data_IF_920316324343
#
_entry.id   IF_920316324343
#
_cell.length_a   1.000
_cell.length_b   1.000
_cell.length_c   1.000
_cell.angle_alpha   90.00
_cell.angle_beta   90.00
_cell.angle_gamma   90.00
#
_symmetry.space_group_name_H-M   'P 1'
#
loop_
_entity.id
_entity.type
_entity.pdbx_description
1 polymer ?
#
# COMPACT_ATOMS: atom_id res chain seq x y z
N UNK A 1 16.28 -79.96 -29.28
CA UNK A 1 17.19 -79.13 -28.31
C UNK A 1 17.22 -77.40 -29.12
N UNK A 2 16.79 -76.67 -28.25
CA UNK A 2 17.01 -75.34 -28.97
C UNK A 2 18.25 -74.78 -28.53
N UNK A 3 18.94 -73.76 -29.11
CA UNK A 3 19.90 -72.91 -28.67
C UNK A 3 19.50 -71.42 -29.41
N UNK A 4 18.63 -70.56 -29.15
CA UNK A 4 18.38 -69.39 -29.10
C UNK A 4 19.70 -68.24 -28.78
N UNK A 5 19.50 -67.53 -30.12
CA UNK A 5 20.59 -66.84 -29.95
C UNK A 5 19.98 -64.96 -30.60
N UNK A 6 19.64 -63.99 -29.45
CA UNK A 6 18.90 -62.97 -29.16
C UNK A 6 19.75 -61.33 -29.73
N UNK A 7 19.36 -61.08 -30.83
CA UNK A 7 20.06 -59.91 -30.69
C UNK A 7 19.80 -58.73 -29.48
N UNK A 8 20.93 -58.03 -29.76
CA UNK A 8 21.03 -56.64 -28.46
C UNK A 8 19.83 -55.74 -29.17
N UNK A 9 19.26 -55.09 -27.77
CA UNK A 9 18.20 -54.45 -27.34
C UNK A 9 19.19 -52.63 -27.11
N UNK A 10 19.04 -52.24 -27.79
CA UNK A 10 19.96 -51.10 -27.89
C UNK A 10 19.05 -50.09 -26.69
N UNK A 11 19.53 -49.93 -25.65
CA UNK A 11 18.88 -49.06 -24.65
C UNK A 11 19.27 -47.51 -25.02
N UNK A 12 18.75 -47.13 -25.66
CA UNK A 12 18.64 -45.25 -25.85
C UNK A 12 18.39 -44.99 -24.61
N UNK A 13 20.11 -44.83 -24.07
CA UNK A 13 20.26 -43.71 -22.69
C UNK A 13 19.28 -41.87 -23.22
N UNK A 14 18.15 -42.03 -22.34
CA UNK A 14 17.62 -40.47 -22.24
C UNK A 14 18.82 -39.33 -21.35
N UNK A 15 19.33 -38.28 -21.72
CA UNK A 15 19.66 -37.23 -20.93
C UNK A 15 19.19 -37.01 -19.31
N UNK A 16 19.70 -37.69 -18.21
CA UNK A 16 19.34 -37.12 -17.17
C UNK A 16 19.25 -35.81 -17.23
N UNK A 17 18.27 -34.97 -17.36
CA UNK A 17 18.20 -34.10 -16.85
C UNK A 17 18.40 -33.40 -15.02
N UNK A 18 19.45 -32.81 -15.00
CA UNK A 18 20.21 -32.30 -13.69
C UNK A 18 19.10 -31.24 -12.85
N UNK A 19 18.90 -32.23 -12.01
CA UNK A 19 17.44 -31.15 -11.66
C UNK A 19 18.39 -30.61 -10.42
N UNK A 20 18.69 -28.70 -11.20
CA UNK A 20 19.08 -27.64 -10.40
C UNK A 20 17.85 -27.24 -9.49
N UNK A 21 18.50 -27.56 -7.90
CA UNK A 21 17.17 -26.83 -7.35
C UNK A 21 16.55 -25.35 -7.62
N UNK A 22 15.66 -25.79 -8.10
CA UNK A 22 14.90 -23.48 -8.45
C UNK A 22 14.84 -23.43 -7.08
N UNK A 23 15.43 -22.37 -6.52
CA UNK A 23 15.35 -21.81 -5.40
C UNK A 23 14.73 -20.47 -6.23
N UNK A 24 13.73 -20.61 -6.50
CA UNK A 24 12.86 -19.56 -6.40
C UNK A 24 11.92 -19.00 -5.15
N UNK A 25 12.96 -18.06 -4.68
CA UNK A 25 12.69 -17.16 -3.61
C UNK A 25 12.55 -16.25 -4.59
N UNK A 26 11.60 -15.35 -4.94
CA UNK A 26 11.50 -14.10 -5.62
C UNK A 26 11.67 -13.52 -4.18
N UNK A 27 13.03 -12.32 -4.13
CA UNK A 27 12.92 -11.74 -3.04
C UNK A 27 11.63 -11.36 -2.83
N UNK A 28 11.25 -11.44 -0.95
CA UNK A 28 9.91 -10.37 -0.98
C UNK A 28 10.30 -8.89 -1.14
N UNK A 29 9.50 -8.32 -2.13
CA UNK A 29 9.48 -6.45 -2.34
C UNK A 29 9.85 -5.80 -1.44
N UNK A 30 10.93 -5.51 -0.99
CA UNK A 30 11.11 -4.63 0.22
C UNK A 30 10.30 -3.19 0.25
N UNK A 31 10.15 -2.62 -1.11
CA UNK A 31 9.52 -1.54 -1.08
C UNK A 31 8.26 -1.56 -1.40
N UNK A 32 7.40 -0.86 -1.08
CA UNK A 32 5.79 -1.01 -1.57
C UNK A 32 5.89 -0.74 -3.03
N UNK A 33 4.94 -1.43 -3.43
CA UNK A 33 4.59 -1.44 -4.99
C UNK A 33 3.59 -1.01 -5.21
N UNK A 34 2.65 -0.49 -4.34
CA UNK A 34 1.43 0.28 -4.63
C UNK A 34 1.29 1.23 -3.66
N UNK A 35 0.84 2.40 -3.56
CA UNK A 35 0.98 3.16 -2.63
C UNK A 35 -0.67 3.57 -2.79
N UNK A 36 -1.52 3.95 -1.57
CA UNK A 36 -3.18 4.64 -1.41
C UNK A 36 -2.66 5.07 -0.53
N UNK A 37 -3.77 6.45 -0.68
CA UNK A 37 -4.48 7.34 0.50
C UNK A 37 -5.46 7.48 0.61
N UNK A 38 -6.11 6.80 2.00
CA UNK A 38 -7.10 7.48 2.09
C UNK A 38 -7.60 8.07 2.81
N UNK A 39 -8.72 8.58 2.74
CA UNK A 39 -9.01 10.27 3.33
C UNK A 39 -10.41 9.61 4.36
N UNK A 40 -10.81 9.68 5.21
CA UNK A 40 -11.47 8.98 5.84
C UNK A 40 -12.66 9.78 6.23
N UNK A 41 -12.58 11.24 6.08
CA UNK A 41 -13.37 12.17 5.78
C UNK A 41 -14.74 12.34 5.14
N UNK A 42 -13.79 11.64 3.42
CA UNK A 42 -14.51 11.44 2.30
C UNK A 42 -14.43 10.21 1.97
N UNK A 43 -14.31 9.25 3.30
CA UNK A 43 -13.87 8.15 2.29
C UNK A 43 -13.72 7.42 0.94
N UNK A 44 -13.02 7.91 0.49
CA UNK A 44 -12.25 7.83 -0.67
C UNK A 44 -11.09 7.11 -0.85
N UNK A 45 -10.38 6.64 -2.12
CA UNK A 45 -8.82 6.39 -1.62
C UNK A 45 -8.14 7.27 -3.17
N UNK A 46 -7.22 7.57 -3.04
CA UNK A 46 -6.57 8.28 -3.96
C UNK A 46 -4.94 7.59 -4.39
N UNK A 47 -5.16 7.58 -5.56
CA UNK A 47 -3.88 7.25 -5.51
C UNK A 47 -2.66 8.51 -6.02
N UNK A 48 -1.44 8.75 -5.37
CA UNK A 48 -0.95 9.55 -5.46
C UNK A 48 0.40 9.71 -6.52
N UNK A 49 1.06 10.64 -6.74
CA UNK A 49 2.08 10.16 -7.70
C UNK A 49 3.09 10.09 -6.60
N UNK A 50 4.15 8.80 -7.10
CA UNK A 50 4.88 8.41 -6.25
C UNK A 50 6.54 8.89 -6.95
N UNK A 51 6.99 9.40 -5.49
CA UNK A 51 9.25 9.66 -6.37
C UNK A 51 9.69 8.85 -5.13
N UNK A 52 10.26 7.79 -5.66
CA UNK A 52 11.30 7.17 -4.78
C UNK A 52 12.61 8.12 -5.11
N UNK A 53 13.05 8.22 -3.86
CA UNK A 53 14.19 8.95 -3.29
C UNK A 53 15.81 8.51 -2.73
N UNK A 54 16.62 7.75 -3.29
CA UNK A 54 17.93 7.03 -2.88
C UNK A 54 18.94 7.92 -1.63
N UNK A 55 19.44 7.62 -1.26
CA UNK A 55 20.26 8.02 0.04
C UNK A 55 21.29 9.38 -0.93
N UNK A 56 21.68 8.71 -2.57
CA UNK A 56 22.96 9.43 -3.26
C UNK A 56 21.82 10.31 -4.27
N UNK A 57 20.82 10.64 -4.23
CA UNK A 57 19.73 11.20 -5.51
C UNK A 57 19.41 12.61 -4.69
N UNK A 58 19.83 13.63 -5.69
CA UNK A 58 18.81 14.79 -5.35
C UNK A 58 17.36 14.75 -5.05
N UNK A 59 16.81 15.45 -4.06
CA UNK A 59 15.29 15.48 -4.13
C UNK A 59 14.76 16.35 -5.15
N UNK A 60 13.36 15.38 -5.77
CA UNK A 60 12.80 16.01 -6.62
C UNK A 60 12.61 17.72 -7.04
N UNK A 61 12.06 18.37 -7.54
CA UNK A 61 11.45 19.62 -7.87
C UNK A 61 9.89 19.52 -7.87
N UNK A 62 9.47 19.65 -6.86
CA UNK A 62 8.35 19.03 -6.35
C UNK A 62 7.72 20.35 -5.16
N UNK A 63 6.41 21.00 -5.05
CA UNK A 63 6.63 21.86 -4.11
C UNK A 63 6.26 21.28 -2.73
N UNK A 64 7.55 21.89 -2.15
CA UNK A 64 7.33 21.19 -0.40
C UNK A 64 6.24 20.85 0.14
N UNK A 65 4.94 22.44 -0.18
CA UNK A 65 3.74 22.34 0.61
C UNK A 65 2.85 21.13 -0.05
N UNK A 66 3.13 20.46 -1.10
CA UNK A 66 1.99 19.20 -1.80
C UNK A 66 2.60 18.30 -1.51
N UNK A 67 3.64 17.59 -0.51
CA UNK A 67 4.06 16.20 -0.37
C UNK A 67 3.97 15.31 1.01
N UNK A 68 3.97 14.60 0.77
CA UNK A 68 4.01 13.43 1.86
C UNK A 68 5.28 12.49 1.89
N UNK A 69 5.83 12.82 2.60
CA UNK A 69 7.55 12.39 3.30
C UNK A 69 7.22 10.92 3.73
N UNK A 70 7.31 9.51 2.88
CA UNK A 70 7.80 8.56 3.58
C UNK A 70 8.69 8.17 3.81
N UNK A 71 9.97 7.79 5.19
CA UNK A 71 11.25 7.51 5.25
C UNK A 71 11.17 6.06 5.73
N UNK A 72 11.54 5.55 4.73
CA UNK A 72 11.28 3.89 4.50
C UNK A 72 12.71 3.28 4.76
N UNK A 73 13.25 2.95 5.89
CA UNK A 73 14.26 2.44 6.20
C UNK A 73 14.40 1.25 6.31
N UNK A 74 15.63 0.48 6.01
CA UNK A 74 15.90 -1.22 6.37
C UNK A 74 15.41 -1.74 7.19
N UNK A 75 14.78 -1.60 8.38
CA UNK A 75 14.07 -1.86 9.54
C UNK A 75 12.66 -1.89 8.97
N UNK A 76 11.96 -1.51 8.35
CA UNK A 76 10.78 -1.30 7.84
C UNK A 76 10.31 -2.34 6.40
N UNK A 77 12.03 -2.29 5.20
CA UNK A 77 11.66 -3.37 4.71
C UNK A 77 12.18 -5.00 4.92
N UNK A 78 12.64 -5.09 6.33
CA UNK A 78 12.51 -6.26 6.86
C UNK A 78 11.44 -6.56 7.30
N UNK A 79 10.44 -5.85 7.53
CA UNK A 79 8.92 -6.27 8.32
C UNK A 79 9.13 -6.17 10.31
N UNK A 80 10.36 -5.26 10.73
CA UNK A 80 10.30 -5.06 12.04
C UNK A 80 9.54 -3.70 12.47
N UNK A 81 9.39 -2.91 11.17
CA UNK A 81 8.72 -1.61 11.89
C UNK A 81 7.99 -1.05 10.73
N UNK A 82 7.09 -0.24 11.11
CA UNK A 82 6.32 0.72 9.88
C UNK A 82 6.93 2.01 9.46
N UNK A 83 6.91 2.18 7.97
CA UNK A 83 7.50 3.23 7.60
C UNK A 83 6.72 4.85 8.48
N UNK A 84 7.88 5.56 8.93
CA UNK A 84 7.16 6.84 9.13
C UNK A 84 6.80 8.03 8.26
N UNK A 85 5.82 8.48 8.32
CA UNK A 85 5.04 9.26 7.40
C UNK A 85 4.82 10.59 8.10
N UNK A 86 4.71 11.47 7.08
CA UNK A 86 4.63 13.10 7.72
C UNK A 86 3.98 13.34 6.37
N UNK A 87 3.29 14.24 6.48
CA UNK A 87 2.70 15.02 5.95
C UNK A 87 3.05 16.40 5.95
N UNK A 88 3.72 16.80 4.61
CA UNK A 88 3.60 18.74 4.72
C UNK A 88 2.58 19.11 3.88
N UNK A 89 1.77 18.33 3.30
CA UNK A 89 0.37 19.20 2.80
C UNK A 89 -0.56 19.94 3.56
N UNK A 90 -0.91 21.42 3.59
CA UNK A 90 -1.76 21.69 4.39
C UNK A 90 -3.18 21.46 4.45
N UNK A 91 -3.24 20.33 2.99
CA UNK A 91 -4.21 20.57 2.65
C UNK A 91 -5.10 18.92 2.77
N UNK A 92 -3.96 17.76 3.92
CA UNK A 92 -3.98 16.83 4.40
C UNK A 92 -3.15 16.46 5.45
N UNK A 93 -3.61 15.47 6.39
CA UNK A 93 -3.35 15.41 7.71
C UNK A 93 -2.85 13.93 7.72
N UNK A 94 -2.00 13.50 7.83
CA UNK A 94 -2.05 11.87 7.89
C UNK A 94 -2.07 11.66 9.71
N UNK A 95 -2.84 10.28 9.63
CA UNK A 95 -3.28 9.87 10.93
C UNK A 95 -2.94 8.66 11.39
N UNK A 96 -2.51 7.62 10.41
CA UNK A 96 -1.61 6.19 10.46
C UNK A 96 -1.02 5.93 8.89
N UNK A 97 -0.17 4.77 9.32
CA UNK A 97 -0.01 4.35 7.78
C UNK A 97 0.53 2.47 8.21
N UNK A 98 -0.02 1.78 7.28
CA UNK A 98 0.21 0.70 7.33
C UNK A 98 0.65 -0.22 6.00
N UNK A 99 1.66 -0.82 5.95
CA UNK A 99 2.41 -1.74 5.45
C UNK A 99 1.10 -3.20 4.99
N UNK A 100 0.48 -3.34 3.87
CA UNK A 100 -0.03 -4.82 3.50
C UNK A 100 0.18 -5.42 2.27
N UNK A 101 0.71 -6.93 2.69
CA UNK A 101 1.47 -7.86 1.75
C UNK A 101 0.30 -8.65 0.79
N UNK A 102 -0.30 -8.10 -0.52
CA UNK A 102 -1.20 -8.71 -1.06
C UNK A 102 -0.87 -10.05 -1.82
N UNK A 103 -1.57 -11.16 -1.56
CA UNK A 103 -0.88 -12.58 -2.17
C UNK A 103 -1.71 -11.99 -3.61
N UNK A 104 -1.56 -11.63 -4.72
CA UNK A 104 -2.02 -11.69 -6.24
C UNK A 104 -2.20 -13.61 -6.62
N UNK A 105 -3.54 -13.99 -6.16
CA UNK A 105 -3.64 -15.34 -6.90
C UNK A 105 -3.72 -14.97 -8.38
N UNK A 106 -2.77 -15.40 -9.33
CA UNK A 106 -3.19 -15.05 -10.77
C UNK A 106 -2.99 -16.55 -11.32
N UNK A 107 -4.29 -17.00 -11.50
CA UNK A 107 -4.35 -18.27 -12.42
C UNK A 107 -3.62 -18.80 -13.23
N UNK A 108 -2.84 -18.11 -14.18
CA UNK A 108 -1.92 -18.27 -14.95
C UNK A 108 -0.72 -17.96 -14.82
N UNK A 109 0.05 -17.94 -13.40
CA UNK A 109 1.55 -17.26 -13.17
C UNK A 109 1.86 -18.48 -12.03
N UNK A 110 2.16 -19.45 -12.04
CA UNK A 110 3.14 -20.26 -10.51
C UNK A 110 3.80 -19.51 -10.20
N UNK A 111 4.02 -18.24 -10.50
CA UNK A 111 4.76 -17.00 -9.33
C UNK A 111 4.03 -16.17 -8.60
N UNK A 112 3.43 -16.95 -7.73
CA UNK A 112 2.76 -15.74 -6.60
C UNK A 112 3.51 -15.11 -6.02
N UNK A 113 3.84 -13.76 -6.04
CA UNK A 113 4.37 -12.46 -6.13
C UNK A 113 3.61 -11.87 -5.48
N UNK A 114 3.93 -11.82 -4.66
CA UNK A 114 2.85 -11.18 -3.28
C UNK A 114 3.30 -9.39 -3.31
N UNK A 115 2.51 -8.40 -3.42
CA UNK A 115 2.74 -7.33 -3.55
C UNK A 115 2.53 -6.54 -2.57
N UNK A 116 3.46 -6.17 -2.14
CA UNK A 116 3.84 -4.96 -1.18
C UNK A 116 2.91 -3.34 -0.95
N UNK A 117 2.01 -3.33 -0.54
CA UNK A 117 1.02 -2.06 -0.58
C UNK A 117 0.97 -1.07 0.89
N UNK A 118 1.80 -0.10 0.63
CA UNK A 118 1.57 0.96 1.33
C UNK A 118 0.22 1.69 1.40
N UNK A 119 -0.27 1.81 2.79
CA UNK A 119 -1.83 2.47 2.95
C UNK A 119 -1.45 3.58 4.14
N UNK A 120 -1.52 5.02 3.25
CA UNK A 120 -1.83 5.97 4.61
C UNK A 120 -2.67 6.65 4.42
N UNK A 121 -3.39 6.52 5.94
CA UNK A 121 -4.63 7.28 6.38
C UNK A 121 -4.73 8.14 6.68
N UNK A 122 -5.49 9.09 6.02
CA UNK A 122 -5.59 10.82 6.75
C UNK A 122 -6.93 11.13 6.52
N UNK A 123 -6.74 12.54 6.63
CA UNK A 123 -7.85 13.52 6.52
C UNK A 123 -7.52 14.39 5.95
N UNK A 124 -8.49 15.01 4.94
CA UNK A 124 -8.46 16.24 4.00
C UNK A 124 -8.99 17.43 4.97
N UNK A 125 -7.98 18.86 4.98
CA UNK A 125 -8.73 19.46 5.22
C UNK A 125 -9.90 19.86 4.90
N UNK A 126 -11.23 20.50 5.54
CA UNK A 126 -12.06 21.47 4.97
C UNK A 126 -11.64 22.28 4.06
N UNK A 127 -12.42 21.70 2.56
CA UNK A 127 -12.19 23.17 1.53
C UNK A 127 -13.33 24.41 2.41
N UNK A 128 -12.78 25.48 2.04
CA UNK A 128 -13.78 26.30 2.60
C UNK A 128 -15.49 26.78 1.99
N UNK A 129 -15.84 25.96 1.10
CA UNK A 129 -16.69 25.61 0.56
C UNK A 129 -17.82 24.89 1.32
N UNK A 130 -17.01 23.63 1.96
CA UNK A 130 -18.02 22.24 2.72
C UNK A 130 -18.43 22.98 3.89
N UNK A 131 -16.97 24.16 4.50
CA UNK A 131 -17.54 24.72 5.44
C UNK A 131 -18.99 25.59 5.32
N UNK A 132 -18.70 26.22 4.43
CA UNK A 132 -20.02 27.22 4.03
C UNK A 132 -21.81 25.93 3.67
N UNK A 133 -21.36 25.10 2.98
CA UNK A 133 -22.64 23.92 3.23
C UNK A 133 -23.09 23.55 4.62
N UNK A 134 -22.07 23.80 5.47
CA UNK A 134 -22.64 22.96 6.54
C UNK A 134 -22.97 24.34 7.25
N UNK A 135 -23.96 25.06 6.85
CA UNK A 135 -24.81 26.49 7.54
C UNK A 135 -26.02 26.54 6.69
N UNK A 136 -26.24 25.52 6.39
CA UNK A 136 -27.51 25.30 5.23
C UNK A 136 -28.27 24.69 6.48
N UNK A 137 -29.42 26.01 6.45
CA UNK A 137 -30.54 25.65 7.35
C UNK A 137 -31.26 24.14 7.23
N UNK A 138 -31.23 23.40 8.74
CA UNK A 138 -31.51 22.24 9.03
C UNK A 138 -33.16 22.00 8.90
N UNK A 139 -33.57 21.56 7.63
CA UNK A 139 -34.94 21.12 6.89
C UNK A 139 -36.05 20.37 7.67
N UNK A 140 -35.18 19.39 8.24
CA UNK A 140 -36.18 18.35 8.89
C UNK A 140 -35.40 17.82 9.95
N UNK A 141 -36.05 16.68 10.78
CA UNK A 141 -35.45 15.75 11.47
C UNK A 141 -34.02 15.28 11.04
N UNK A 142 -35.05 14.67 9.80
CA UNK A 142 -33.30 13.48 9.84
C UNK A 142 -32.32 14.20 9.44
N UNK A 143 -32.31 15.29 8.43
CA UNK A 143 -31.22 16.45 8.23
C UNK A 143 -30.83 16.33 9.39
N UNK A 144 -31.28 16.89 10.97
CA UNK A 144 -30.77 17.36 11.90
C UNK A 144 -29.98 15.90 12.75
N UNK A 145 -30.69 15.01 12.21
CA UNK A 145 -29.80 13.61 12.68
C UNK A 145 -28.56 13.29 12.25
N UNK A 146 -28.52 13.63 10.55
CA UNK A 146 -27.38 13.25 9.73
C UNK A 146 -26.17 14.84 10.13
N UNK A 147 -26.62 15.53 10.27
CA UNK A 147 -25.73 17.06 11.04
C UNK A 147 -25.21 16.33 12.30
N UNK A 148 -25.58 15.93 13.26
CA UNK A 148 -24.96 15.94 14.61
C UNK A 148 -24.24 14.47 14.54
N UNK A 149 -24.60 13.65 13.35
CA UNK A 149 -23.62 12.49 13.09
C UNK A 149 -22.66 12.88 12.87
N UNK A 150 -22.24 13.85 11.59
CA UNK A 150 -21.34 14.08 10.73
C UNK A 150 -20.61 14.94 11.78
N UNK A 151 -21.12 15.79 12.59
CA UNK A 151 -20.75 16.60 13.81
C UNK A 151 -19.88 15.80 14.74
N UNK A 152 -20.50 14.90 15.30
CA UNK A 152 -19.52 13.89 15.92
C UNK A 152 -18.15 13.01 15.63
N UNK A 153 -18.19 12.69 14.16
CA UNK A 153 -17.32 11.90 13.45
C UNK A 153 -16.73 13.12 13.41
N UNK A 154 -16.65 13.85 12.99
CA UNK A 154 -15.45 15.14 12.49
C UNK A 154 -14.77 15.50 14.03
N UNK A 155 -15.77 15.65 15.97
CA UNK A 155 -14.66 16.19 16.11
C UNK A 155 -14.42 14.89 16.91
N UNK A 156 -14.58 13.52 16.60
CA UNK A 156 -13.82 12.33 17.03
C UNK A 156 -12.42 12.52 16.34
N UNK A 157 -12.56 12.67 14.64
CA UNK A 157 -11.34 13.01 14.25
C UNK A 157 -10.00 13.86 14.94
N UNK A 158 -10.93 15.37 14.64
CA UNK A 158 -10.14 16.37 15.87
C UNK A 158 -9.56 15.85 17.17
N UNK A 159 -10.02 15.12 17.65
CA UNK A 159 -9.49 14.66 18.96
C UNK A 159 -8.30 13.37 18.38
N UNK A 160 -8.21 12.47 17.55
CA UNK A 160 -7.20 11.99 17.22
C UNK A 160 -5.96 12.51 16.41
N UNK A 161 -6.17 13.97 15.81
CA UNK A 161 -4.96 14.98 15.09
C UNK A 161 -4.27 15.32 16.32
N UNK A 162 -5.11 15.74 17.36
CA UNK A 162 -4.68 16.68 18.42
C UNK A 162 -3.74 15.63 19.08
N UNK A 163 -4.25 14.45 20.08
CA UNK A 163 -3.46 13.56 20.13
C UNK A 163 -2.22 12.63 19.78
N UNK A 164 -1.71 13.38 18.31
CA UNK A 164 -0.83 12.52 18.21
C UNK A 164 0.57 13.65 18.26
N UNK A 165 0.03 15.19 18.53
CA UNK A 165 0.85 16.03 18.55
C UNK A 165 1.24 16.24 20.19
N UNK A 166 0.99 14.91 21.15
CA UNK A 166 1.49 15.38 22.31
C UNK A 166 2.94 14.07 22.75
#
# INVERSE_FOLDING_TARGET
MTTSSRPNSQTLKQPQQQHIPSSSSTPPFTIPQLVVIRDQIHNTYKHPILHYVFEDESFPDIPKDKLIVVDYGLEAADGGDEPKVESYSPDFQVLNSRLEQSTMNDQFDQSATGLLNLIVEGVSAPQTNEAIESLQPVRNVDGLMEMIFNFKNRNEMVQKVFRQQQ
#
